data_IF_050422758020
#
_entry.id   IF_050422758020
#
_cell.length_a   1.000
_cell.length_b   1.000
_cell.length_c   1.000
_cell.angle_alpha   90.00
_cell.angle_beta   90.00
_cell.angle_gamma   90.00
#
_symmetry.space_group_name_H-M   'P 1'
#
loop_
_entity.id
_entity.type
_entity.pdbx_description
1 polymer ?
#
# COMPACT_ATOMS: atom_id res chain seq x y z
N UNK A 1 -0.55 10.24 -12.92
CA UNK A 1 -1.62 9.41 -12.35
C UNK A 1 -1.99 10.22 -11.46
N UNK A 2 -3.60 9.83 -10.65
CA UNK A 2 -4.23 10.71 -10.02
C UNK A 2 -4.86 9.13 -9.10
N UNK A 3 -4.45 9.18 -7.79
CA UNK A 3 -5.14 7.89 -7.52
C UNK A 3 -6.68 9.03 -6.27
N UNK A 4 -8.14 8.21 -6.46
CA UNK A 4 -8.56 9.04 -5.56
C UNK A 4 -9.39 7.90 -5.04
N UNK A 5 -9.87 8.18 -3.82
CA UNK A 5 -10.11 7.23 -2.99
C UNK A 5 -11.58 7.85 -1.77
N UNK A 6 -11.79 6.94 -0.98
CA UNK A 6 -12.66 7.25 0.31
C UNK A 6 -12.85 5.88 1.03
N UNK A 7 -13.42 6.37 2.51
CA UNK A 7 -13.91 5.28 3.47
C UNK A 7 -15.03 4.97 3.45
N UNK A 8 -15.49 3.34 3.01
CA UNK A 8 -16.46 2.78 3.15
C UNK A 8 -17.28 2.40 4.39
N UNK A 9 -18.25 1.70 4.78
CA UNK A 9 -19.01 0.81 5.50
C UNK A 9 -18.52 -0.55 5.10
N UNK A 10 -17.14 -1.39 6.02
CA UNK A 10 -16.23 -1.96 5.66
C UNK A 10 -17.68 -3.70 5.46
N UNK A 11 -18.42 -3.75 6.29
CA UNK A 11 -20.53 -4.35 6.15
C UNK A 11 -20.72 -4.64 4.61
N UNK A 12 -20.39 -3.10 4.10
CA UNK A 12 -21.02 -3.43 2.95
C UNK A 12 -20.81 -4.49 1.39
N UNK A 13 -19.08 -4.05 1.81
CA UNK A 13 -17.87 -5.07 1.12
C UNK A 13 -17.96 -6.53 1.33
N UNK A 14 -18.42 -6.64 2.51
CA UNK A 14 -17.86 -7.73 3.39
C UNK A 14 -17.44 -9.07 2.29
N UNK A 15 -18.69 -9.64 1.89
CA UNK A 15 -19.19 -10.56 1.36
C UNK A 15 -18.46 -10.97 -0.03
N UNK A 16 -18.49 -9.45 -1.11
CA UNK A 16 -18.44 -9.83 -2.19
C UNK A 16 -16.87 -10.07 -2.31
N UNK A 17 -16.17 -9.41 -1.30
CA UNK A 17 -14.32 -9.13 -0.86
C UNK A 17 -14.18 -10.82 -0.17
N UNK A 18 -14.70 -11.61 0.61
CA UNK A 18 -14.26 -12.81 1.10
C UNK A 18 -14.88 -14.14 0.17
N UNK A 19 -15.87 -14.00 -0.74
CA UNK A 19 -16.24 -14.92 -1.85
C UNK A 19 -14.93 -14.92 -2.70
N UNK A 20 -14.22 -13.99 -3.03
CA UNK A 20 -13.32 -13.53 -4.23
C UNK A 20 -11.67 -14.31 -3.61
N UNK A 21 -11.84 -14.83 -2.21
CA UNK A 21 -9.96 -14.80 -1.62
C UNK A 21 -10.20 -16.42 -1.17
N UNK A 22 -9.54 -17.43 -1.28
CA UNK A 22 -9.34 -18.49 -0.41
C UNK A 22 -8.73 -17.78 1.10
N UNK A 23 -9.37 -17.98 1.60
CA UNK A 23 -9.58 -17.47 3.02
C UNK A 23 -8.76 -18.66 3.88
N UNK A 24 -8.65 -19.80 3.75
CA UNK A 24 -8.64 -20.83 4.37
C UNK A 24 -7.03 -21.49 3.85
N UNK A 25 -6.57 -21.25 3.05
CA UNK A 25 -5.42 -21.03 2.24
C UNK A 25 -4.43 -19.83 3.01
N UNK A 26 -5.02 -18.91 3.06
CA UNK A 26 -4.32 -17.44 3.58
C UNK A 26 -4.05 -17.75 5.42
N UNK A 27 -5.25 -18.17 6.12
CA UNK A 27 -5.31 -19.06 7.73
C UNK A 27 -4.49 -19.96 7.83
N UNK A 28 -4.42 -20.84 6.80
CA UNK A 28 -3.11 -21.89 6.79
C UNK A 28 -1.85 -21.51 6.91
N UNK A 29 -1.38 -20.51 5.91
CA UNK A 29 -0.25 -19.95 5.76
C UNK A 29 0.24 -18.85 7.09
N UNK A 30 -0.79 -18.04 7.44
CA UNK A 30 -0.56 -17.57 8.29
C UNK A 30 -0.16 -18.29 9.87
N UNK A 31 -0.88 -19.42 10.09
CA UNK A 31 -1.02 -19.99 11.42
C UNK A 31 0.26 -21.08 11.43
N UNK A 32 1.46 -21.03 10.63
CA UNK A 32 2.72 -21.15 10.68
C UNK A 32 3.66 -20.86 11.54
N UNK A 33 3.18 -19.01 11.93
CA UNK A 33 3.37 -17.96 12.58
C UNK A 33 2.93 -17.82 13.99
N UNK A 34 1.66 -18.24 13.87
CA UNK A 34 0.73 -17.60 14.84
C UNK A 34 -0.77 -17.61 15.10
N UNK A 35 -1.54 -17.80 15.78
CA UNK A 35 -2.92 -18.67 15.64
C UNK A 35 -3.55 -17.25 15.02
N UNK A 36 -4.16 -16.94 13.84
CA UNK A 36 -5.54 -16.26 13.23
C UNK A 36 -6.56 -17.05 13.57
N UNK A 37 -7.52 -16.41 14.01
CA UNK A 37 -9.20 -16.37 14.40
C UNK A 37 -10.25 -15.35 13.97
N UNK A 38 -10.85 -15.76 12.96
CA UNK A 38 -11.91 -14.69 13.21
C UNK A 38 -12.65 -14.06 13.80
N UNK A 39 -12.92 -15.67 14.68
CA UNK A 39 -13.87 -15.14 16.22
C UNK A 39 -12.76 -13.85 17.13
N UNK A 40 -11.59 -13.58 16.30
CA UNK A 40 -10.57 -12.07 17.69
C UNK A 40 -10.54 -11.24 16.46
N UNK A 41 -11.07 -11.12 15.00
CA UNK A 41 -10.60 -9.66 14.50
C UNK A 41 -11.92 -8.43 15.69
N UNK A 42 -11.31 -7.52 15.65
CA UNK A 42 -11.32 -6.62 16.55
C UNK A 42 -11.88 -5.52 16.40
N UNK A 43 -11.26 -5.54 14.56
CA UNK A 43 -11.43 -3.78 13.96
C UNK A 43 -11.66 -4.16 12.32
N UNK A 44 -12.69 -3.82 11.55
CA UNK A 44 -13.13 -3.97 10.37
C UNK A 44 -12.45 -2.55 9.92
N UNK A 45 -12.15 -2.34 8.98
CA UNK A 45 -11.94 -1.02 7.96
C UNK A 45 -12.41 -1.31 6.48
N UNK A 46 -12.55 -0.42 5.52
CA UNK A 46 -12.68 -0.08 3.84
C UNK A 46 -12.43 0.80 3.26
N UNK A 47 -11.45 1.01 2.21
CA UNK A 47 -11.96 1.87 0.68
C UNK A 47 -12.37 1.65 -0.06
N UNK A 48 -12.71 2.44 -0.39
CA UNK A 48 -12.75 2.44 -2.59
C UNK A 48 -12.23 3.43 -2.88
N UNK A 49 -11.13 3.35 -4.11
CA UNK A 49 -9.92 3.64 -4.59
C UNK A 49 -10.31 3.44 -6.30
N UNK A 50 -9.67 4.75 -6.77
CA UNK A 50 -9.99 4.97 -8.44
C UNK A 50 -8.70 5.21 -8.62
N UNK A 51 -8.21 4.67 -9.67
CA UNK A 51 -6.92 5.25 -10.68
C UNK A 51 -7.29 5.89 -11.81
N UNK A 52 -7.23 7.23 -12.26
CA UNK A 52 -7.17 8.26 -13.39
C UNK A 52 -5.90 8.34 -13.80
N UNK A 53 -5.65 8.61 -15.29
CA UNK A 53 -4.81 8.98 -16.03
C UNK A 53 -4.69 10.81 -15.70
N UNK A 54 -5.78 10.83 -16.35
CA UNK A 54 -5.99 12.38 -16.02
C UNK A 54 -7.02 13.10 -14.75
N UNK A 55 -6.93 14.15 -14.08
CA UNK A 55 -7.45 14.62 -12.93
C UNK A 55 -8.94 14.76 -13.45
N UNK A 56 -9.14 15.53 -14.29
CA UNK A 56 -10.09 15.98 -14.68
C UNK A 56 -11.33 14.40 -15.57
N UNK A 57 -10.92 12.97 -15.47
CA UNK A 57 -10.98 12.02 -15.39
C UNK A 57 -12.69 11.24 -14.69
N UNK A 58 -13.66 11.80 -14.88
CA UNK A 58 -14.54 11.27 -13.72
C UNK A 58 -14.48 9.63 -12.87
N UNK A 59 -14.60 9.63 -11.68
CA UNK A 59 -14.69 9.04 -11.25
C UNK A 59 -15.07 7.14 -11.93
N UNK A 60 -16.73 7.79 -12.57
CA UNK A 60 -17.30 6.57 -13.47
C UNK A 60 -16.67 5.54 -14.51
N UNK A 61 -15.35 6.91 -14.75
CA UNK A 61 -14.39 6.40 -16.46
C UNK A 61 -13.15 6.25 -16.15
N UNK A 62 -13.10 5.64 -14.45
CA UNK A 62 -11.86 5.56 -14.21
C UNK A 62 -10.99 3.97 -14.56
N UNK A 63 -9.56 4.17 -15.04
CA UNK A 63 -8.85 2.52 -15.48
C UNK A 63 -8.99 1.50 -14.47
N UNK A 64 -9.51 1.82 -13.11
CA UNK A 64 -9.03 0.86 -12.23
C UNK A 64 -9.99 1.45 -11.64
N UNK A 65 -10.79 0.71 -10.44
CA UNK A 65 -11.49 0.64 -9.09
C UNK A 65 -11.11 -0.42 -8.65
N UNK A 66 -10.76 -0.18 -7.20
CA UNK A 66 -9.99 -0.60 -6.41
C UNK A 66 -11.15 -0.59 -4.65
N UNK A 67 -11.52 -1.66 -4.54
CA UNK A 67 -12.00 -2.18 -2.97
C UNK A 67 -11.06 -2.64 -1.83
N UNK A 68 -10.57 -1.78 -1.00
CA UNK A 68 -9.70 -2.74 0.09
C UNK A 68 -10.70 -2.88 1.00
N UNK A 69 -10.38 -4.10 2.10
CA UNK A 69 -10.90 -4.72 2.68
C UNK A 69 -9.85 -5.06 3.87
N UNK A 70 -10.02 -4.30 5.20
CA UNK A 70 -9.13 -4.88 6.30
C UNK A 70 -9.74 -5.75 7.13
N UNK A 71 -8.99 -6.66 7.35
CA UNK A 71 -9.60 -7.66 9.13
C UNK A 71 -8.32 -7.52 9.69
N UNK A 72 -8.58 -7.30 10.73
CA UNK A 72 -7.70 -6.62 11.91
C UNK A 72 -8.29 -7.80 13.29
N UNK A 73 -6.98 -8.47 13.86
CA UNK A 73 -7.04 -9.54 15.00
C UNK A 73 -5.47 -8.96 16.05
N UNK A 74 -6.79 -7.06 16.45
CA UNK A 74 -5.63 -6.44 17.71
C UNK A 74 -3.97 -5.93 16.34
N UNK A 75 -2.77 -5.91 17.22
CA UNK A 75 -1.83 -5.78 16.71
C UNK A 75 -0.95 -7.26 16.76
N UNK A 76 -1.92 -8.54 16.47
CA UNK A 76 -1.35 -9.61 16.14
C UNK A 76 -1.29 -10.18 14.99
N UNK A 77 -1.96 -10.48 14.34
CA UNK A 77 -2.32 -10.48 12.69
C UNK A 77 -3.36 -9.62 12.09
N UNK A 78 -3.00 -9.19 10.91
CA UNK A 78 -4.45 -8.69 9.92
C UNK A 78 -3.84 -9.43 8.58
N UNK A 79 -5.47 -9.17 7.92
CA UNK A 79 -5.57 -9.72 6.61
C UNK A 79 -5.82 -8.34 5.69
N UNK A 80 -5.13 -7.85 4.61
CA UNK A 80 -6.09 -6.56 3.71
C UNK A 80 -5.98 -7.21 2.60
N UNK A 81 -7.36 -7.90 1.90
CA UNK A 81 -8.12 -7.56 0.56
C UNK A 81 -8.32 -6.65 -0.22
N UNK A 82 -7.11 -6.77 -1.11
CA UNK A 82 -8.00 -5.28 -2.60
C UNK A 82 -8.54 -6.40 -3.43
N UNK A 83 -9.41 -5.63 -4.05
CA UNK A 83 -9.81 -6.34 -5.29
C UNK A 83 -9.96 -5.24 -6.37
N UNK A 84 -9.37 -5.52 -7.39
CA UNK A 84 -8.99 -4.62 -8.51
C UNK A 84 -9.73 -4.97 -9.83
N UNK A 85 -10.21 -3.64 -10.20
CA UNK A 85 -11.05 -4.43 -11.32
C UNK A 85 -10.37 -3.35 -12.36
N UNK A 86 -9.71 -3.54 -13.65
CA UNK A 86 -9.55 -3.01 -14.95
C UNK A 86 -10.45 -2.51 -15.73
N UNK A 87 -11.15 -1.65 -16.18
CA UNK A 87 -12.24 -1.16 -16.90
C UNK A 87 -11.56 -1.71 -18.22
N UNK A 88 -10.41 -1.26 -19.03
CA UNK A 88 -9.55 -1.11 -20.12
C UNK A 88 -9.68 -2.82 -20.51
N UNK A 89 -9.13 -3.47 -19.62
CA UNK A 89 -8.85 -4.96 -19.98
C UNK A 89 -10.32 -6.09 -20.13
N UNK A 90 -11.05 -5.51 -19.10
CA UNK A 90 -12.24 -6.28 -18.68
C UNK A 90 -11.56 -7.41 -17.62
N UNK A 91 -10.78 -6.54 -16.96
CA UNK A 91 -10.13 -7.80 -15.47
C UNK A 91 -10.58 -7.52 -14.63
N UNK A 92 -10.49 -8.19 -13.67
CA UNK A 92 -10.85 -8.72 -11.82
C UNK A 92 -9.75 -9.79 -11.04
N UNK A 93 -8.54 -9.13 -10.52
CA UNK A 93 -7.64 -9.51 -9.45
C UNK A 93 -7.79 -9.47 -8.14
N UNK A 94 -7.56 -10.33 -7.50
CA UNK A 94 -7.39 -9.97 -5.72
C UNK A 94 -6.09 -9.93 -5.25
N UNK A 95 -5.76 -9.35 -4.34
CA UNK A 95 -4.69 -9.30 -3.91
C UNK A 95 -4.59 -9.41 -2.25
N UNK A 96 -4.25 -10.32 -1.82
CA UNK A 96 -4.19 -10.38 -0.44
C UNK A 96 -2.78 -10.50 0.66
N UNK A 97 -2.74 -9.76 1.33
CA UNK A 97 -2.03 -9.47 2.33
C UNK A 97 -2.00 -9.78 3.61
N UNK A 98 -1.55 -10.69 4.53
CA UNK A 98 -1.71 -11.31 5.49
C UNK A 98 -0.29 -10.84 6.17
N UNK A 99 -0.39 -10.13 7.09
CA UNK A 99 0.69 -9.48 8.72
C UNK A 99 0.39 -10.65 9.38
N UNK A 100 1.46 -10.98 9.70
CA UNK A 100 1.66 -11.68 11.73
C UNK A 100 2.59 -11.13 12.40
N UNK A 101 2.39 -10.82 13.49
CA UNK A 101 3.37 -10.09 14.14
C UNK A 101 4.23 -11.08 15.44
N UNK A 102 5.15 -11.62 15.23
CA UNK A 102 5.65 -12.33 16.36
C UNK A 102 6.66 -11.51 17.04
N UNK A 103 6.60 -11.48 18.65
CA UNK A 103 7.47 -10.99 19.31
C UNK A 103 7.98 -11.98 20.39
N UNK A 104 9.85 -12.17 20.62
CA UNK A 104 10.38 -12.72 21.30
C UNK A 104 11.10 -11.45 22.14
N UNK A 105 11.57 -11.79 23.38
CA UNK A 105 12.48 -10.95 24.38
C UNK A 105 13.46 -9.88 23.64
N UNK A 106 14.01 -9.79 22.30
CA UNK A 106 14.86 -9.31 21.65
C UNK A 106 14.40 -8.76 20.61
N UNK A 107 13.44 -9.17 20.15
CA UNK A 107 13.18 -8.91 18.43
C UNK A 107 11.96 -9.11 18.37
N UNK A 108 11.47 -8.11 17.05
CA UNK A 108 9.84 -8.23 17.02
C UNK A 108 10.09 -8.29 15.57
N UNK A 109 8.88 -9.04 14.74
CA UNK A 109 9.51 -9.96 13.20
C UNK A 109 7.59 -9.37 12.59
N UNK A 110 7.87 -8.91 11.75
CA UNK A 110 6.24 -8.76 11.47
C UNK A 110 6.57 -10.27 9.43
N UNK A 111 5.80 -11.01 9.90
CA UNK A 111 5.50 -12.15 9.08
C UNK A 111 4.89 -11.67 7.79
N UNK A 112 4.93 -11.04 6.59
CA UNK A 112 4.36 -10.72 5.52
C UNK A 112 4.28 -11.65 4.53
N UNK A 113 2.92 -12.43 4.28
CA UNK A 113 2.57 -12.99 2.94
C UNK A 113 1.65 -11.80 2.07
N UNK A 114 1.94 -12.27 0.72
CA UNK A 114 1.06 -11.97 -0.33
C UNK A 114 0.79 -13.13 -1.36
N UNK A 115 -0.52 -12.58 -1.68
CA UNK A 115 -1.15 -13.63 -2.34
C UNK A 115 -1.95 -12.87 -3.97
N UNK A 116 -1.54 -13.61 -4.74
CA UNK A 116 -2.33 -12.65 -5.80
C UNK A 116 -3.82 -13.88 -6.71
N UNK A 117 -4.44 -13.74 -6.49
CA UNK A 117 -5.10 -14.20 -6.99
C UNK A 117 -6.22 -15.88 -6.65
N UNK A 118 -5.73 -16.15 -5.33
CA UNK A 118 -5.15 -17.20 -4.54
C UNK A 118 -4.05 -17.95 -4.20
N UNK A 119 -3.05 -17.43 -4.96
CA UNK A 119 -1.76 -18.02 -5.15
C UNK A 119 -0.72 -16.83 -4.44
N UNK A 120 0.27 -18.24 -3.27
CA UNK A 120 1.43 -17.65 -2.70
C UNK A 120 2.32 -17.11 -3.17
N UNK A 121 2.29 -15.73 -3.43
CA UNK A 121 3.61 -15.10 -4.44
C UNK A 121 5.15 -14.87 -3.78
N UNK A 122 4.60 -14.00 -2.18
CA UNK A 122 5.78 -13.85 -1.32
C UNK A 122 5.64 -14.29 -0.24
N UNK A 123 7.01 -13.86 0.27
CA UNK A 123 6.73 -14.81 1.88
C UNK A 123 8.15 -13.97 2.57
N UNK A 124 7.63 -12.67 3.31
CA UNK A 124 9.27 -11.57 3.42
C UNK A 124 8.92 -11.59 5.38
N UNK A 125 10.12 -12.20 6.06
CA UNK A 125 10.26 -11.98 7.67
C UNK A 125 10.84 -10.34 7.54
N UNK A 126 10.19 -9.44 8.10
CA UNK A 126 10.79 -8.15 8.71
C UNK A 126 10.77 -8.02 9.89
N UNK A 127 12.31 -7.66 10.09
CA UNK A 127 12.59 -7.44 11.56
C UNK A 127 11.95 -5.50 11.85
N UNK A 128 12.02 -5.73 12.81
CA UNK A 128 10.94 -4.30 13.18
C UNK A 128 11.01 -3.76 14.59
N UNK A 129 11.21 -2.42 15.00
CA UNK A 129 10.92 -2.23 16.14
C UNK A 129 9.50 -1.42 16.26
N UNK A 130 8.33 -1.46 15.44
CA UNK A 130 7.28 -0.65 15.44
C UNK A 130 6.72 -1.96 15.19
N UNK A 131 5.90 -2.63 16.19
CA UNK A 131 4.56 -3.81 16.12
C UNK A 131 3.28 -3.59 15.42
N UNK A 132 3.17 -2.44 15.27
CA UNK A 132 1.71 -2.15 14.79
C UNK A 132 1.60 -2.33 13.41
N UNK A 133 0.30 -2.75 12.66
CA UNK A 133 0.17 -3.25 11.72
C UNK A 133 -0.36 -2.39 10.26
N UNK A 134 0.70 -1.95 9.24
CA UNK A 134 0.26 -0.92 8.81
C UNK A 134 -0.89 -1.23 7.72
N UNK A 135 -1.43 -1.19 7.05
CA UNK A 135 -2.41 -1.22 5.73
C UNK A 135 -2.79 -0.12 5.40
N UNK A 136 -3.53 0.03 4.02
CA UNK A 136 -3.88 1.02 3.10
C UNK A 136 -5.17 1.61 3.65
N UNK A 137 -5.98 1.08 3.77
CA UNK A 137 -7.44 1.29 4.24
C UNK A 137 -7.29 2.23 5.50
N UNK A 138 -6.15 2.14 6.49
CA UNK A 138 -6.28 2.40 7.42
C UNK A 138 -5.60 3.95 7.51
N UNK A 139 -4.38 4.27 6.54
CA UNK A 139 -2.97 4.95 6.28
C UNK A 139 -3.50 6.22 5.48
N UNK A 140 -4.42 5.69 4.45
CA UNK A 140 -4.66 6.78 3.38
C UNK A 140 -5.58 7.82 3.69
N UNK A 141 -6.08 7.87 4.91
CA UNK A 141 -7.27 8.79 5.19
C UNK A 141 -6.79 9.68 6.59
N UNK A 142 -5.45 9.65 7.83
CA UNK A 142 -5.28 10.25 8.28
C UNK A 142 -5.76 11.76 8.06
N UNK A 143 -6.55 12.21 9.23
CA UNK A 143 -6.70 13.74 8.89
C UNK A 143 -5.80 15.02 9.04
N UNK A 144 -4.78 14.35 10.02
CA UNK A 144 -3.53 15.07 9.99
C UNK A 144 -2.62 15.27 9.07
N UNK A 145 -2.65 14.19 8.03
CA UNK A 145 -1.66 14.77 7.01
C UNK A 145 -2.27 15.53 5.70
N UNK A 146 -3.64 15.20 5.76
CA UNK A 146 -4.80 15.94 4.85
C UNK A 146 -4.47 17.58 4.82
N UNK A 147 -3.82 18.20 5.87
CA UNK A 147 -3.35 19.58 6.22
C UNK A 147 -2.70 20.46 5.35
N UNK A 148 -2.53 19.37 4.11
CA UNK A 148 -1.34 20.20 3.55
C UNK A 148 -2.09 20.36 1.99
N UNK A 149 -3.72 20.05 1.91
CA UNK A 149 -4.34 19.89 0.49
C UNK A 149 -5.92 20.54 0.65
N UNK A 150 -6.14 21.68 0.18
CA UNK A 150 -7.41 22.50 0.35
C UNK A 150 -8.24 21.10 -0.85
N UNK A 151 -8.36 19.85 0.04
CA UNK A 151 -9.18 18.85 -0.77
C UNK A 151 -10.44 18.38 0.46
N UNK A 152 -11.61 18.28 -0.27
CA UNK A 152 -13.07 17.32 0.33
C UNK A 152 -12.30 16.74 1.55
N UNK A 153 -12.62 17.12 3.36
CA UNK A 153 -12.32 15.58 3.82
C UNK A 153 -12.75 13.98 3.24
N UNK A 154 -14.00 14.32 2.69
CA UNK A 154 -14.33 12.96 2.18
C UNK A 154 -13.79 12.29 0.96
N UNK A 155 -12.82 12.98 -0.35
CA UNK A 155 -12.38 12.61 -1.21
C UNK A 155 -10.96 13.05 -0.77
N UNK A 156 -10.43 11.56 -1.05
CA UNK A 156 -8.94 11.41 -0.77
C UNK A 156 -8.02 11.03 -2.01
N UNK A 157 -6.88 12.05 -2.27
CA UNK A 157 -5.65 12.40 -3.58
C UNK A 157 -4.96 11.42 -3.34
N UNK A 158 -4.29 10.57 -3.72
CA UNK A 158 -3.40 9.57 -3.79
C UNK A 158 -2.60 10.11 -3.28
N UNK A 159 -1.09 8.84 -3.02
CA UNK A 159 0.22 9.65 -2.39
C UNK A 159 0.62 10.75 -3.02
N UNK A 160 0.21 11.97 -2.22
CA UNK A 160 0.62 13.26 -3.04
C UNK A 160 1.70 13.56 -3.78
N UNK A 161 3.28 13.30 -3.33
CA UNK A 161 4.17 13.25 -3.31
C UNK A 161 4.94 12.68 -4.69
N UNK A 162 3.91 11.69 -5.63
CA UNK A 162 3.91 10.99 -6.37
C UNK A 162 3.39 11.44 -7.65
N UNK A 163 2.48 12.77 -7.24
CA UNK A 163 2.18 13.58 -8.71
C UNK A 163 2.99 14.58 -8.99
N UNK A 164 3.40 13.94 -10.30
CA UNK A 164 4.22 14.75 -11.03
C UNK A 164 4.14 16.55 -11.20
N UNK A 165 2.75 16.68 -11.00
CA UNK A 165 2.40 18.43 -11.05
C UNK A 165 1.82 18.60 -10.16
N UNK A 166 2.47 20.00 -9.76
CA UNK A 166 3.26 20.96 -9.98
C UNK A 166 4.98 19.80 -10.39
N UNK A 167 5.49 20.44 -11.10
CA UNK A 167 6.97 19.29 -11.59
C UNK A 167 8.38 19.79 -10.22
N UNK A 168 7.33 20.52 -8.96
CA UNK A 168 8.46 20.59 -8.06
C UNK A 168 7.81 20.21 -6.72
N UNK A 169 7.47 18.59 -6.61
CA UNK A 169 6.94 18.07 -5.68
C UNK A 169 7.58 17.94 -4.74
N UNK A 170 7.46 18.43 -3.29
CA UNK A 170 8.37 17.53 -2.47
C UNK A 170 8.43 16.66 -1.85
N UNK A 171 9.58 15.51 -1.87
CA UNK A 171 10.10 14.26 -1.56
C UNK A 171 8.56 14.31 -0.63
N UNK A 172 8.33 12.45 -0.40
CA UNK A 172 7.58 11.71 -0.03
C UNK A 172 8.22 12.31 1.65
N UNK A 173 7.13 12.43 2.40
CA UNK A 173 7.11 12.85 3.83
C UNK A 173 5.94 11.98 4.57
N UNK A 174 5.99 10.92 5.60
CA UNK A 174 5.28 9.80 5.87
C UNK A 174 5.42 10.03 7.50
N UNK A 175 4.63 9.53 8.25
CA UNK A 175 4.28 8.78 9.63
C UNK A 175 3.96 7.68 10.06
N UNK A 176 4.79 6.86 10.73
CA UNK A 176 4.20 5.28 10.70
C UNK A 176 3.16 5.44 11.58
N UNK A 177 1.86 4.54 10.61
CA UNK A 177 0.66 4.89 10.63
C UNK A 177 -0.40 6.19 10.48
N UNK A 178 0.85 7.12 10.16
CA UNK A 178 -0.10 8.56 9.72
C UNK A 178 -0.29 9.45 11.30
N UNK A 179 0.18 8.61 12.20
CA UNK A 179 0.10 8.79 13.74
C UNK A 179 0.96 10.51 13.68
N UNK A 180 0.24 11.40 14.50
CA UNK A 180 0.92 12.88 15.22
C UNK A 180 1.64 12.61 15.28
N UNK A 181 2.05 11.95 16.63
CA UNK A 181 3.16 11.59 17.89
C UNK A 181 3.91 10.42 17.26
N UNK A 182 4.03 9.85 15.84
CA UNK A 182 5.48 8.82 15.63
C UNK A 182 6.30 10.64 14.87
N UNK A 183 7.28 9.88 14.62
CA UNK A 183 8.43 10.74 13.74
C UNK A 183 8.11 10.80 12.04
N UNK A 184 7.97 11.97 12.12
CA UNK A 184 8.04 12.10 10.44
C UNK A 184 9.36 11.76 9.51
N UNK A 185 9.31 10.96 8.74
CA UNK A 185 10.58 10.79 7.74
C UNK A 185 10.31 11.35 6.76
N UNK A 186 11.22 12.03 6.37
CA UNK A 186 11.21 12.65 5.14
C UNK A 186 12.50 12.24 4.12
N UNK A 187 11.63 11.38 3.36
CA UNK A 187 12.71 10.59 2.28
C UNK A 187 13.01 11.91 1.33
N UNK A 188 14.41 10.90 0.65
CA UNK A 188 15.26 11.64 -0.41
C UNK A 188 15.39 10.86 -1.77
N UNK A 189 14.44 10.05 -1.91
CA UNK A 189 14.23 9.04 -3.25
C UNK A 189 13.17 9.36 -3.49
N UNK A 190 12.42 8.75 -2.42
CA UNK A 190 10.44 8.36 -2.47
C UNK A 190 10.02 10.30 -2.59
N UNK A 191 9.26 10.37 -4.04
CA UNK A 191 8.64 11.31 -4.27
C UNK A 191 9.05 11.41 -6.10
N UNK A 192 7.77 12.23 -7.19
CA UNK A 192 8.17 12.22 -8.56
C UNK A 192 9.16 13.49 -8.26
N UNK A 193 9.75 13.23 -8.86
CA UNK A 193 11.31 14.25 -9.06
C UNK A 193 12.40 14.47 -7.75
N UNK A 194 12.21 13.47 -7.08
CA UNK A 194 13.24 13.12 -5.49
C UNK A 194 14.17 12.21 -6.27
N UNK A 195 15.65 12.94 -6.63
CA UNK A 195 16.96 11.90 -7.01
C UNK A 195 18.06 12.97 -6.12
N UNK A 196 17.72 13.04 -4.65
CA UNK A 196 18.30 13.57 -4.10
C UNK A 196 20.11 13.05 -4.24
N UNK A 197 20.70 13.08 -5.12
CA UNK A 197 22.19 11.77 -5.39
C UNK A 197 22.98 12.10 -4.69
N UNK A 198 23.26 13.06 -3.76
CA UNK A 198 24.12 13.55 -3.29
C UNK A 198 24.10 13.33 -1.45
N UNK A 199 22.74 12.80 -1.03
CA UNK A 199 21.98 11.97 0.48
C UNK A 199 22.12 10.71 0.17
N UNK A 200 22.40 9.60 1.43
CA UNK A 200 21.88 8.50 1.76
C UNK A 200 20.98 8.54 1.70
N UNK A 201 19.77 7.25 1.47
CA UNK A 201 18.53 6.87 1.29
C UNK A 201 18.66 6.65 3.19
N UNK A 202 17.12 7.35 3.34
CA UNK A 202 16.95 8.00 4.82
C UNK A 202 17.07 6.20 5.71
N UNK A 203 15.92 5.19 4.86
CA UNK A 203 15.77 4.07 5.30
C UNK A 203 15.52 2.77 4.19
N UNK A 204 15.59 1.07 4.77
CA UNK A 204 15.17 0.53 3.24
C UNK A 204 14.09 0.98 2.45
N UNK A 205 13.30 1.91 2.53
CA UNK A 205 12.57 2.06 1.59
C UNK A 205 12.63 2.98 0.98
N UNK A 206 13.57 4.02 1.15
CA UNK A 206 13.90 5.19 0.40
C UNK A 206 14.96 4.75 -0.38
N UNK A 207 16.10 3.07 0.19
CA UNK A 207 17.06 2.70 -1.06
C UNK A 207 15.89 2.44 -1.45
N UNK A 208 14.79 1.83 -1.67
CA UNK A 208 13.76 1.18 -2.89
C UNK A 208 13.62 1.95 -3.47
N UNK A 209 13.13 3.34 -3.21
CA UNK A 209 12.77 4.38 -4.21
C UNK A 209 14.19 4.99 -4.94
N UNK A 210 15.72 4.96 -4.75
CA UNK A 210 16.87 4.85 -5.26
C UNK A 210 17.14 4.27 -6.37
N UNK A 211 16.87 2.93 -5.55
CA UNK A 211 16.92 2.10 -7.14
C UNK A 211 15.85 1.98 -8.23
N UNK A 212 14.77 2.20 -7.76
CA UNK A 212 13.62 2.53 -8.60
C UNK A 212 14.01 3.92 -10.32
N UNK A 213 14.74 5.28 -9.07
CA UNK A 213 14.99 6.03 -10.00
C UNK A 213 16.08 5.72 -10.86
N UNK A 214 17.12 5.09 -10.10
CA UNK A 214 18.35 4.74 -10.93
C UNK A 214 18.44 3.90 -11.98
N UNK A 215 17.06 2.86 -11.77
CA UNK A 215 16.78 2.15 -13.08
C UNK A 215 15.79 2.91 -14.38
N UNK A 216 15.00 3.86 -13.43
CA UNK A 216 14.02 4.49 -15.04
C UNK A 216 15.65 5.52 -15.47
N UNK A 217 16.32 6.42 -14.57
CA UNK A 217 17.41 7.28 -15.40
C UNK A 217 18.30 6.38 -16.44
N UNK A 218 18.10 5.05 -16.53
CA UNK A 218 18.75 4.10 -17.33
C UNK A 218 18.28 3.52 -18.55
N UNK A 219 16.92 4.44 -18.75
CA UNK A 219 15.84 3.94 -19.67
C UNK A 219 15.97 2.29 -19.86
N UNK A 220 15.45 1.97 -18.67
CA UNK A 220 14.51 0.37 -17.91
C UNK A 220 13.48 0.09 -19.13
N UNK A 221 12.70 -0.77 -19.06
CA UNK A 221 11.34 -1.24 -19.06
C UNK A 221 10.94 -0.59 -17.27
N UNK A 222 10.05 0.41 -17.98
CA UNK A 222 9.37 1.23 -16.58
C UNK A 222 8.51 0.30 -16.02
N UNK A 223 8.06 -0.87 -16.56
CA UNK A 223 6.84 -2.05 -15.86
C UNK A 223 7.82 -2.83 -15.05
N UNK A 224 9.09 -3.43 -15.78
CA UNK A 224 9.99 -3.89 -15.05
C UNK A 224 10.78 -3.00 -13.40
N UNK A 225 11.06 -1.90 -13.89
CA UNK A 225 11.03 -0.76 -12.49
C UNK A 225 10.17 -0.99 -11.69
N UNK A 226 9.35 -0.41 -12.13
CA UNK A 226 7.82 -0.31 -11.17
C UNK A 226 7.72 -1.58 -10.20
N UNK A 227 7.53 -3.48 -10.74
CA UNK A 227 7.37 -4.04 -10.21
C UNK A 227 8.54 -4.62 -9.09
N UNK A 228 9.95 -3.85 -9.59
CA UNK A 228 11.06 -4.38 -8.79
C UNK A 228 11.14 -3.46 -7.29
N UNK A 229 10.51 -2.47 -7.63
CA UNK A 229 10.02 -1.03 -6.53
C UNK A 229 8.98 -1.91 -5.56
N UNK A 230 8.04 -2.35 -6.48
CA UNK A 230 7.08 -2.92 -5.44
C UNK A 230 7.41 -4.27 -4.54
N UNK A 231 8.31 -5.18 -5.38
CA UNK A 231 8.85 -6.05 -4.43
C UNK A 231 9.97 -5.94 -3.51
N UNK A 232 10.41 -4.70 -3.64
CA UNK A 232 11.52 -4.27 -2.77
C UNK A 232 10.71 -3.54 -1.18
N UNK A 233 9.77 -2.33 -1.75
CA UNK A 233 8.81 -2.08 -0.78
C UNK A 233 8.20 -3.45 0.30
N UNK A 234 7.76 -4.14 -0.19
CA UNK A 234 7.05 -5.32 0.30
C UNK A 234 7.81 -5.53 1.24
N UNK A 235 9.62 -5.97 1.16
CA UNK A 235 10.28 -6.17 2.21
C UNK A 235 10.83 -5.92 3.09
N UNK A 236 10.03 -4.43 3.15
CA UNK A 236 10.40 -3.53 4.09
C UNK A 236 8.97 -3.13 5.20
N UNK A 237 9.80 -2.55 6.18
CA UNK A 237 8.27 -1.98 7.30
C UNK A 237 8.62 -0.85 8.00
N UNK A 238 8.43 0.17 6.32
CA UNK A 238 8.81 1.60 7.01
C UNK A 238 7.88 2.48 6.81
N UNK A 239 7.73 3.42 7.53
CA UNK A 239 6.93 4.43 7.29
C UNK A 239 6.27 4.98 5.88
N UNK A 240 4.81 4.70 5.64
CA UNK A 240 3.99 4.92 4.20
C UNK A 240 4.83 3.93 3.21
N UNK A 241 4.78 2.97 3.53
CA UNK A 241 5.19 1.66 2.70
C UNK A 241 3.79 1.32 2.27
N UNK A 242 3.29 1.04 3.09
CA UNK A 242 1.86 1.01 2.43
C UNK A 242 1.26 1.48 1.37
N UNK A 243 0.94 3.08 1.54
CA UNK A 243 1.45 3.63 0.08
C UNK A 243 1.78 3.82 -0.51
N UNK A 244 3.21 3.70 -0.98
CA UNK A 244 3.48 3.60 -1.77
C UNK A 244 3.37 1.92 -2.63
N UNK A 245 3.33 0.89 -1.90
CA UNK A 245 2.43 -0.20 -2.33
C UNK A 245 1.23 0.03 -3.53
N UNK A 246 0.94 0.63 -2.70
CA UNK A 246 -0.78 0.68 -3.17
C UNK A 246 -0.81 1.44 -4.60
N UNK A 247 -0.23 2.48 -4.48
CA UNK A 247 0.26 3.77 -5.25
C UNK A 247 0.77 3.01 -6.88
N UNK A 248 1.85 2.02 -6.43
CA UNK A 248 2.46 1.67 -7.79
C UNK A 248 1.46 -0.13 -7.77
N UNK A 249 0.77 -0.48 -7.16
CA UNK A 249 0.31 -1.58 -7.44
C UNK A 249 -1.07 -1.36 -8.36
N UNK A 250 -1.16 -0.41 -7.93
CA UNK A 250 -2.55 0.56 -8.53
C UNK A 250 -2.41 0.84 -10.32
N UNK A 251 -1.13 1.60 -10.19
CA UNK A 251 -0.36 1.88 -11.66
C UNK A 251 -0.31 0.39 -12.45
N UNK A 252 0.90 -0.20 -12.02
CA UNK A 252 1.07 -1.51 -12.70
C UNK A 252 -0.14 -2.01 -13.25
N UNK A 253 -1.25 -2.01 -12.84
CA UNK A 253 -2.75 -2.56 -13.60
C UNK A 253 -3.22 -1.79 -14.19
N UNK A 254 -2.68 -0.73 -14.15
CA UNK A 254 -3.20 0.46 -15.64
C UNK A 254 -2.93 0.02 -16.96
N UNK A 255 -1.38 -0.73 -16.94
CA UNK A 255 -0.84 -1.11 -18.01
C UNK A 255 0.03 0.29 -18.56
N UNK A 256 0.31 1.25 -17.95
CA UNK A 256 0.65 2.79 -18.00
C UNK A 256 1.84 2.24 -17.21
N UNK A 257 3.06 1.81 -17.70
CA UNK A 257 4.20 1.91 -17.33
C UNK A 257 4.66 3.17 -18.77
N UNK A 258 4.76 4.11 -18.52
CA UNK A 258 5.16 5.44 -19.17
C UNK A 258 6.76 5.37 -19.21
#
# INVERSE_FOLDING_TARGET
>A
MFIKGAKIEANSIEELMLEGVDLELVKKEMNQYGVFSEDEITKKSAIEFFVTENEETQVENAEVKGLGLVLKNNNQSAIEITRYENQKLNDVNFVTRATVVTKNDAQIVKHKLKFEDGELVHKNDVETTHPEITFYGEELLSDNEVSAANSDPDEFWGVPCFDVNPANAECCQFRYNGLPWKELVEYNYCGAGCTRSWLEPENPLDACCETHDSCYGRNFNSCACDYALLNCAEGTDEAGGSRLILAFEAKTRTGVCS
#
